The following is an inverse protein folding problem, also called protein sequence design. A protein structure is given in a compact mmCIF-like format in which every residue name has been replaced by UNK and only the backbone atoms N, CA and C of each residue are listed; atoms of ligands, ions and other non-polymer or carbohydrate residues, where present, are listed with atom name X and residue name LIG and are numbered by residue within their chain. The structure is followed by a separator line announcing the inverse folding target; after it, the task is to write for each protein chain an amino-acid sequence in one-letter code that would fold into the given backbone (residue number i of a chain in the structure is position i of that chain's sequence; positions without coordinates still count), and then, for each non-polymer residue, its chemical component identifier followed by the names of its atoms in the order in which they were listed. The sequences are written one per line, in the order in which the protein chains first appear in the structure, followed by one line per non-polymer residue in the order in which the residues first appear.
data_IF_988627602018
#
_entry.id   IF_988627602018
#
_cell.length_a   1.000
_cell.length_b   1.000
_cell.length_c   1.000
_cell.angle_alpha   90.00
_cell.angle_beta   90.00
_cell.angle_gamma   90.00
#
_symmetry.space_group_name_H-M   'P 1'
#
loop_
_entity.id
_entity.type
_entity.pdbx_description
1 polymer ?
#
# COMPACT_ATOMS: atom_id res chain seq x y z
N UNK A 1 -14.26 12.04 63.42
CA UNK A 1 -12.82 12.68 62.33
C UNK A 1 -12.30 11.33 62.28
N UNK A 2 -12.95 10.56 61.32
CA UNK A 2 -12.24 9.68 60.09
C UNK A 2 -12.70 9.62 58.70
N UNK A 3 -11.96 10.94 58.37
CA UNK A 3 -10.93 10.65 57.30
C UNK A 3 -11.44 10.52 56.08
N UNK A 4 -11.14 11.99 55.33
CA UNK A 4 -11.48 11.97 53.99
C UNK A 4 -10.33 11.03 53.06
N UNK A 5 -10.04 9.70 53.12
CA UNK A 5 -9.35 8.88 52.16
C UNK A 5 -9.58 7.72 51.52
N UNK A 6 -10.73 8.35 51.01
CA UNK A 6 -11.47 7.18 50.00
C UNK A 6 -11.55 7.58 48.47
N UNK A 7 -10.80 8.83 48.20
CA UNK A 7 -11.38 9.23 46.59
C UNK A 7 -9.71 9.48 45.89
N UNK A 8 -9.05 8.64 46.18
CA UNK A 8 -7.55 9.05 45.43
C UNK A 8 -7.44 8.04 44.12
N UNK A 9 -7.51 7.22 44.33
CA UNK A 9 -7.91 5.74 43.57
C UNK A 9 -7.99 5.93 42.06
N UNK A 10 -9.19 6.64 41.90
CA UNK A 10 -9.58 6.80 40.65
C UNK A 10 -9.23 7.46 39.43
N UNK A 11 -8.41 8.89 39.91
CA UNK A 11 -8.16 10.23 38.55
C UNK A 11 -6.41 9.50 38.47
N UNK A 12 -6.23 8.71 38.12
CA UNK A 12 -4.90 7.77 37.44
C UNK A 12 -5.21 7.08 35.72
N UNK A 13 -6.66 6.59 35.67
CA UNK A 13 -6.38 5.87 34.42
C UNK A 13 -7.75 6.61 33.61
N UNK A 14 -8.19 7.95 33.44
CA UNK A 14 -8.88 8.63 32.42
C UNK A 14 -7.86 9.64 31.35
N UNK A 15 -6.59 9.52 31.80
CA UNK A 15 -5.65 9.95 31.02
C UNK A 15 -5.09 9.52 29.84
N UNK A 16 -4.37 8.36 30.34
CA UNK A 16 -3.76 7.22 29.63
C UNK A 16 -5.08 7.11 28.23
N UNK A 17 -6.39 6.62 28.97
CA UNK A 17 -7.53 6.48 27.50
C UNK A 17 -7.13 7.56 26.74
N UNK A 18 -7.45 8.83 27.36
CA UNK A 18 -8.04 10.28 26.37
C UNK A 18 -6.26 10.03 25.60
N UNK A 19 -5.23 10.03 25.95
CA UNK A 19 -3.98 9.49 24.90
C UNK A 19 -3.95 8.70 23.87
N UNK A 20 -5.00 7.75 24.73
CA UNK A 20 -4.60 6.23 23.49
C UNK A 20 -5.58 6.82 22.13
N UNK A 21 -6.74 7.30 22.36
CA UNK A 21 -8.12 7.71 21.38
C UNK A 21 -6.84 8.79 20.43
N UNK A 22 -6.20 9.65 21.23
CA UNK A 22 -5.86 10.69 20.61
C UNK A 22 -4.88 10.69 19.43
N UNK A 23 -3.88 9.43 19.60
CA UNK A 23 -3.08 8.56 19.04
C UNK A 23 -3.45 8.10 18.05
N UNK A 24 -4.78 7.31 18.26
CA UNK A 24 -5.56 6.78 17.23
C UNK A 24 -6.22 7.33 16.10
N UNK A 25 -6.03 9.13 16.41
CA UNK A 25 -6.86 10.14 15.44
C UNK A 25 -5.83 10.73 14.54
N UNK A 26 -4.71 10.22 14.62
CA UNK A 26 -3.47 11.00 13.92
C UNK A 26 -2.53 9.65 13.71
N UNK A 27 -2.36 8.76 12.65
CA UNK A 27 -1.59 7.83 12.99
C UNK A 27 -0.17 8.67 12.67
N UNK A 28 0.64 8.30 13.22
CA UNK A 28 1.98 8.63 13.75
C UNK A 28 2.57 8.53 11.70
N UNK A 29 3.60 9.40 11.17
CA UNK A 29 3.87 9.86 9.84
C UNK A 29 5.25 9.41 10.28
N UNK A 30 5.50 8.86 9.06
CA UNK A 30 7.14 8.01 8.86
C UNK A 30 7.82 9.07 7.71
N UNK A 31 8.85 9.43 7.53
CA UNK A 31 9.56 9.88 6.80
C UNK A 31 10.97 8.99 6.63
N UNK A 32 10.64 8.70 4.95
CA UNK A 32 11.60 7.69 4.31
C UNK A 32 12.33 8.49 3.00
N UNK A 33 13.72 7.74 2.87
CA UNK A 33 14.35 8.66 1.69
C UNK A 33 14.43 7.98 0.90
N UNK A 34 14.05 8.41 -0.37
CA UNK A 34 14.54 7.62 -2.17
C UNK A 34 15.85 7.48 -1.99
N UNK A 35 16.47 6.78 -3.24
CA UNK A 35 17.99 6.79 -3.44
C UNK A 35 18.73 8.17 -3.32
N UNK A 36 18.03 8.99 -4.10
CA UNK A 36 18.18 10.15 -4.76
C UNK A 36 18.33 11.65 -3.47
N UNK A 37 17.71 11.20 -2.14
CA UNK A 37 18.11 12.17 -1.21
C UNK A 37 16.34 12.63 -0.72
N UNK A 38 15.65 12.45 -1.77
CA UNK A 38 14.13 13.36 -1.27
C UNK A 38 13.74 12.08 -0.01
N UNK A 39 12.76 13.55 0.93
CA UNK A 39 11.68 13.01 1.87
C UNK A 39 10.64 12.45 1.39
N UNK A 40 10.22 11.66 1.62
CA UNK A 40 9.16 11.29 1.56
C UNK A 40 8.24 10.45 2.68
N UNK A 41 6.51 11.70 3.26
CA UNK A 41 5.73 11.32 3.79
C UNK A 41 5.13 9.96 3.55
N UNK A 42 4.99 9.35 4.17
CA UNK A 42 4.01 7.83 4.65
C UNK A 42 2.87 7.86 6.05
N UNK A 43 2.21 7.28 5.89
CA UNK A 43 1.36 6.86 7.47
C UNK A 43 2.20 6.01 7.59
N UNK A 44 2.16 5.53 8.97
CA UNK A 44 3.04 4.57 9.90
C UNK A 44 2.20 3.32 9.57
N UNK A 45 3.31 2.20 9.28
CA UNK A 45 3.02 1.27 9.06
C UNK A 45 2.82 1.02 7.49
N UNK A 46 3.52 2.07 6.34
CA UNK A 46 3.28 2.02 4.99
C UNK A 46 4.07 1.31 4.68
N UNK A 47 4.20 0.54 4.26
CA UNK A 47 4.92 -0.60 2.98
C UNK A 47 6.04 -0.28 2.21
N UNK A 48 7.04 -0.92 1.52
CA UNK A 48 7.24 -0.21 0.08
C UNK A 48 6.46 -0.80 -0.85
N UNK A 49 5.19 -0.89 -0.85
CA UNK A 49 4.62 -0.54 -2.37
C UNK A 49 4.15 1.06 -2.21
N UNK A 50 3.56 0.87 -0.41
CA UNK A 50 2.84 2.47 -0.49
C UNK A 50 3.71 3.47 -0.97
N UNK A 51 5.09 3.39 -0.45
CA UNK A 51 6.04 4.12 -0.91
C UNK A 51 6.16 4.51 -2.84
N UNK A 52 6.50 3.35 -3.15
CA UNK A 52 6.48 2.93 -5.07
C UNK A 52 5.13 3.59 -5.05
N UNK A 53 4.14 3.60 -4.98
CA UNK A 53 2.68 4.83 -5.46
C UNK A 53 2.73 5.96 -4.83
N UNK A 54 3.04 5.92 -3.60
CA UNK A 54 3.60 7.77 -3.28
C UNK A 54 4.43 8.31 -4.21
N UNK A 55 5.79 7.38 -4.87
CA UNK A 55 6.54 8.25 -5.96
C UNK A 55 6.04 8.45 -7.47
N UNK A 56 5.56 7.13 -7.72
CA UNK A 56 4.81 7.48 -9.18
C UNK A 56 3.62 6.08 -9.31
N UNK A 57 2.69 6.19 -9.98
CA UNK A 57 1.70 5.28 -9.91
C UNK A 57 2.60 4.33 -11.05
N UNK A 58 3.14 4.34 -11.98
CA UNK A 58 3.79 3.92 -13.05
C UNK A 58 4.87 2.73 -12.24
N UNK A 59 5.76 3.56 -11.24
CA UNK A 59 6.84 2.54 -10.06
C UNK A 59 5.81 1.33 -9.65
N UNK A 60 5.25 2.25 -8.72
CA UNK A 60 3.66 1.36 -8.06
C UNK A 60 3.60 -0.29 -9.19
N UNK A 61 3.01 0.26 -10.36
CA UNK A 61 2.70 -0.53 -11.27
C UNK A 61 3.77 -1.59 -11.81
N UNK A 62 4.84 -1.02 -12.35
CA UNK A 62 5.73 -1.77 -12.27
C UNK A 62 6.54 -2.70 -11.57
N UNK A 63 6.01 -2.36 -9.71
CA UNK A 63 7.12 -2.93 -8.71
C UNK A 63 7.03 -4.35 -8.61
N UNK A 64 7.98 -4.94 -8.49
CA UNK A 64 8.93 -6.17 -8.45
C UNK A 64 9.35 -6.99 -6.67
N UNK A 65 10.06 -5.90 -6.43
CA UNK A 65 10.50 -6.06 -5.09
C UNK A 65 11.01 -4.52 -4.38
N UNK A 66 11.66 -4.80 -3.42
CA UNK A 66 11.94 -3.15 -2.61
C UNK A 66 13.85 -3.73 -2.13
N UNK A 67 14.32 -2.97 -1.89
CA UNK A 67 15.37 -3.01 -1.22
C UNK A 67 15.52 -1.89 -0.17
N UNK A 68 15.55 -1.83 1.09
CA UNK A 68 16.13 -1.25 2.06
C UNK A 68 17.22 -1.11 2.88
N UNK A 69 17.36 0.17 2.60
CA UNK A 69 19.26 0.47 2.98
C UNK A 69 20.04 -0.97 2.26
N UNK A 70 20.02 -0.73 1.32
CA UNK A 70 20.27 -1.93 0.25
C UNK A 70 20.24 -3.39 0.63
N UNK A 71 19.48 -3.62 1.70
CA UNK A 71 19.09 -4.75 1.35
C UNK A 71 18.10 -5.52 0.73
N UNK A 72 17.70 -6.54 0.40
CA UNK A 72 16.31 -7.19 -0.04
C UNK A 72 15.50 -7.23 1.30
N UNK A 73 14.38 -6.39 1.11
CA UNK A 73 13.52 -5.74 1.89
C UNK A 73 11.93 -6.47 1.39
N UNK A 74 10.69 -7.59 2.21
CA UNK A 74 10.08 -7.74 1.91
C UNK A 74 8.96 -7.23 1.96
N UNK A 75 8.06 -6.86 0.37
CA UNK A 75 6.81 -6.16 0.17
C UNK A 75 5.81 -5.69 1.45
N UNK A 76 6.02 -7.06 2.44
CA UNK A 76 4.79 -6.86 3.44
C UNK A 76 4.95 -6.68 4.64
N UNK A 77 6.63 -6.31 4.62
CA UNK A 77 7.23 -5.74 6.13
C UNK A 77 6.79 -4.25 5.66
N UNK A 78 6.75 -3.28 7.28
CA UNK A 78 6.33 -2.28 7.16
C UNK A 78 7.44 -1.11 7.24
N UNK A 79 7.81 -0.02 6.94
CA UNK A 79 8.91 0.63 6.69
C UNK A 79 9.44 1.46 8.29
N UNK A 80 10.32 2.09 8.30
CA UNK A 80 10.48 2.51 9.75
C UNK A 80 11.22 4.10 8.78
N UNK A 81 10.82 5.23 10.32
CA UNK A 81 11.22 6.36 9.41
C UNK A 81 13.06 6.23 9.20
N UNK A 82 13.62 7.40 8.84
CA UNK A 82 14.57 7.14 8.72
C UNK A 82 15.60 6.39 7.49
N UNK A 83 14.97 4.90 7.00
CA UNK A 83 14.85 4.70 6.17
C UNK A 83 15.59 4.64 4.92
N UNK A 84 16.28 4.19 3.93
CA UNK A 84 16.56 4.60 2.90
C UNK A 84 16.07 3.40 1.54
N UNK A 85 14.72 3.94 0.79
CA UNK A 85 14.16 2.94 0.04
C UNK A 85 14.14 3.00 -1.46
N UNK A 86 14.91 1.50 -1.99
CA UNK A 86 14.62 1.56 -3.45
C UNK A 86 13.78 0.68 -3.68
N UNK A 87 13.05 0.92 -5.14
CA UNK A 87 12.11 0.08 -5.31
C UNK A 87 12.52 -0.32 -6.55
N UNK A 88 12.66 -1.83 -6.83
CA UNK A 88 13.35 -2.71 -8.29
C UNK A 88 11.83 -2.49 -8.90
N UNK A 89 12.00 -2.22 -9.89
CA UNK A 89 10.69 -2.02 -10.97
C UNK A 89 11.65 -3.03 -12.44
N UNK A 90 9.99 -3.72 -12.87
CA UNK A 90 10.95 -4.60 -14.28
C UNK A 90 9.31 -4.42 -15.15
N UNK A 91 10.27 -3.95 -17.08
CA UNK A 91 8.98 -4.01 -17.40
C UNK A 91 7.86 -5.11 -18.03
N UNK A 92 7.18 -4.82 -17.92
CA UNK A 92 5.54 -6.11 -17.47
C UNK A 92 5.42 -6.16 -16.60
N UNK A 93 6.01 -5.99 -15.41
CA UNK A 93 5.60 -6.40 -14.18
C UNK A 93 3.69 -5.56 -14.02
N UNK A 94 3.20 -6.86 -13.09
CA UNK A 94 1.96 -6.50 -12.71
C UNK A 94 1.79 -6.31 -11.41
N UNK A 95 0.54 -5.26 -10.72
CA UNK A 95 0.84 -5.68 -9.40
C UNK A 95 -0.65 -6.92 -8.96
N UNK A 96 0.00 -7.58 -8.02
CA UNK A 96 -0.82 -8.78 -6.75
C UNK A 96 -1.38 -7.93 -6.54
N UNK A 97 -3.15 -8.79 -6.70
CA UNK A 97 -4.02 -8.83 -5.80
C UNK A 97 -3.82 -8.84 -3.74
N UNK A 98 -2.72 -9.53 -3.76
CA UNK A 98 -2.38 -10.23 -2.72
C UNK A 98 -1.78 -8.76 -1.76
N UNK A 99 -1.35 -7.75 -2.39
CA UNK A 99 -0.80 -6.60 -1.95
C UNK A 99 -1.84 -5.54 -0.85
N UNK A 100 -3.50 -5.87 -1.74
CA UNK A 100 -4.66 -5.25 -0.67
C UNK A 100 -4.70 -5.74 0.51
N UNK A 101 -4.30 -6.56 0.97
CA UNK A 101 -3.92 -7.20 2.48
C UNK A 101 -3.16 -6.11 3.14
N UNK A 102 -2.25 -5.70 2.54
CA UNK A 102 -0.49 -5.36 3.49
C UNK A 102 -0.82 -3.66 2.94
N UNK A 103 -1.13 -3.68 1.70
CA UNK A 103 -1.05 -1.85 1.64
C UNK A 103 -1.98 -0.92 2.87
N UNK A 104 -1.10 0.18 3.11
CA UNK A 104 -1.98 1.20 3.90
C UNK A 104 -2.58 1.92 3.24
N UNK A 105 -1.56 2.77 2.44
CA UNK A 105 -2.07 4.02 1.77
C UNK A 105 -3.76 3.70 0.52
N UNK A 106 -4.73 4.70 1.27
CA UNK A 106 -5.74 4.65 0.47
C UNK A 106 -5.51 4.68 -1.09
N UNK A 107 -4.82 5.60 -1.46
CA UNK A 107 -4.23 6.08 -2.57
C UNK A 107 -3.56 4.76 -3.50
N UNK A 108 -2.75 4.02 -2.96
CA UNK A 108 -2.16 2.82 -3.23
C UNK A 108 -3.21 1.90 -3.31
N UNK A 109 -4.11 1.10 -2.65
CA UNK A 109 -5.50 0.44 -2.61
C UNK A 109 -6.18 0.86 -3.96
N UNK A 110 -6.68 2.40 -3.95
CA UNK A 110 -7.51 2.77 -5.66
C UNK A 110 -6.58 1.92 -6.57
N UNK A 111 -5.84 3.06 -6.77
CA UNK A 111 -4.76 2.26 -7.72
C UNK A 111 -4.47 0.84 -8.58
N UNK A 112 -4.28 -0.24 -7.31
CA UNK A 112 -4.40 -1.67 -7.61
C UNK A 112 -4.85 -2.46 -8.25
N UNK A 113 -6.28 -1.36 -7.16
CA UNK A 113 -7.40 -1.86 -7.71
C UNK A 113 -8.61 -1.76 -9.00
N UNK A 114 -8.40 -0.17 -9.22
CA UNK A 114 -8.18 0.00 -10.65
C UNK A 114 -7.64 -0.88 -11.59
N UNK A 115 -6.29 -0.54 -11.60
CA UNK A 115 -5.47 -1.56 -12.56
C UNK A 115 -5.90 -3.03 -13.17
N UNK A 116 -6.28 -3.75 -11.63
CA UNK A 116 -6.79 -5.31 -11.24
C UNK A 116 -7.89 -5.04 -12.36
N UNK A 117 -9.07 -4.39 -12.15
CA UNK A 117 -9.97 -4.05 -12.84
C UNK A 117 -10.00 -4.20 -14.45
N UNK A 118 -9.21 -2.87 -15.12
CA UNK A 118 -8.69 -2.98 -15.99
C UNK A 118 -8.10 -4.07 -16.91
N UNK A 119 -6.87 -4.49 -16.21
CA UNK A 119 -6.46 -5.71 -16.58
C UNK A 119 -7.53 -7.11 -16.70
N UNK A 120 -9.06 -7.66 -16.31
CA UNK A 120 -9.88 -8.37 -16.00
C UNK A 120 -10.84 -7.70 -17.54
N UNK A 121 -10.62 -6.84 -17.72
CA UNK A 121 -11.92 -6.40 -18.47
C UNK A 121 -11.06 -6.65 -19.97
N UNK A 122 -10.05 -6.51 -20.14
CA UNK A 122 -8.94 -6.73 -21.50
C UNK A 122 -8.79 -8.06 -21.70
N UNK A 123 -8.48 -8.69 -21.01
CA UNK A 123 -8.68 -10.21 -20.93
C UNK A 123 -10.12 -10.77 -20.99
N UNK A 124 -11.04 -10.18 -20.99
CA UNK A 124 -12.28 -10.46 -21.19
C UNK A 124 -13.07 -10.34 -22.74
N UNK A 125 -12.32 -8.86 -23.10
CA UNK A 125 -12.43 -8.43 -24.27
C UNK A 125 -11.54 -9.47 -25.31
N UNK A 126 -10.60 -10.14 -25.53
CA UNK A 126 -9.46 -10.45 -26.29
C UNK A 126 -10.13 -12.11 -25.71
N UNK A 127 -10.62 -12.47 -25.04
CA UNK A 127 -11.63 -13.97 -25.53
C UNK A 127 -12.79 -13.89 -26.25
N UNK A 128 -13.28 -12.93 -26.37
CA UNK A 128 -14.49 -12.81 -27.12
C UNK A 128 -14.53 -12.70 -28.19
N UNK A 129 -13.42 -12.29 -29.23
CA UNK A 129 -13.37 -12.55 -30.71
C UNK A 129 -13.68 -14.43 -31.32
N UNK A 130 -14.73 -14.07 -31.38
CA UNK A 130 -15.08 -15.71 -32.10
C UNK A 130 -14.24 -15.69 -33.18
N UNK A 131 -13.98 -17.32 -33.34
CA UNK A 131 -13.36 -17.98 -34.60
C UNK A 131 -14.39 -17.66 -35.63
N UNK A 132 -15.41 -16.86 -36.01
CA UNK A 132 -15.85 -16.88 -37.27
C UNK A 132 -15.06 -17.47 -38.48
N UNK A 133 -14.46 -18.69 -38.20
CA UNK A 133 -14.32 -19.77 -39.39
C UNK A 133 -15.21 -18.36 -40.68
N UNK A 134 -14.82 -18.28 -41.75
CA UNK A 134 -15.41 -18.08 -42.75
C UNK A 134 -16.22 -18.74 -43.54
N UNK A 135 -17.72 -18.79 -43.63
CA UNK A 135 -18.73 -20.04 -44.22
C UNK A 135 -18.10 -19.86 -45.73
N UNK A 136 -17.37 -21.16 -46.09
CA UNK A 136 -17.38 -21.26 -47.63
C UNK A 136 -18.69 -20.64 -48.53
N UNK A 137 -18.43 -19.67 -49.03
CA UNK A 137 -19.60 -19.43 -50.59
C UNK A 137 -19.87 -20.55 -51.47
N UNK A 138 -20.56 -21.48 -51.19
CA UNK A 138 -20.98 -22.69 -52.38
C UNK A 138 -21.15 -21.17 -53.93
N UNK A 139 -20.33 -21.35 -54.44
CA UNK A 139 -20.57 -20.63 -56.02
C UNK A 139 -21.32 -21.65 -56.29
N UNK A 140 -22.35 -21.08 -57.25
CA UNK A 140 -23.23 -22.23 -58.56
C UNK A 140 -23.12 -23.44 -58.97
#
# INVERSE_FOLDING_TARGET
MQSLLELQQSAGSSFEFIESVKSDLFPDEIYVFTPEGRIVELPAGATPVDFAYAVHTDIGHACVGARVDRQPYPLSQPLTSGQTVEIITAPGARPNAAWLNFVVSSKARAKIRQLLKNLKRDDSVSLGAPFAQPCPRRQP
#
